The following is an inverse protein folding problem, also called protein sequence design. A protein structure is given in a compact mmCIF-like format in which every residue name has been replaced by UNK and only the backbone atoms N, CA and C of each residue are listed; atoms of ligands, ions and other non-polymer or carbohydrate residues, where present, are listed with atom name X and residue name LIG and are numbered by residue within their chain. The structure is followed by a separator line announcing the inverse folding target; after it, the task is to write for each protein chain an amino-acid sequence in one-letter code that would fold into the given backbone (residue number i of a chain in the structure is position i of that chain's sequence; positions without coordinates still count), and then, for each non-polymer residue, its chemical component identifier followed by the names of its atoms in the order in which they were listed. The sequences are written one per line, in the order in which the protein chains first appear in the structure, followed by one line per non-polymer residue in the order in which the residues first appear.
data_IF_437119107452
#
_entry.id   IF_437119107452
#
_cell.length_a   1.000
_cell.length_b   1.000
_cell.length_c   1.000
_cell.angle_alpha   90.00
_cell.angle_beta   90.00
_cell.angle_gamma   90.00
#
_symmetry.space_group_name_H-M   'P 1'
#
loop_
_entity.id
_entity.type
_entity.pdbx_description
1 polymer ?
#
# COMPACT_ATOMS: atom_id res chain seq x y z
N UNK A 1 -9.72 -11.14 -10.66
CA UNK A 1 -8.99 -9.96 -9.86
C UNK A 1 -10.06 -9.41 -8.16
N UNK A 2 -9.16 -9.68 -7.48
CA UNK A 2 -9.33 -9.48 -6.09
C UNK A 2 -8.77 -7.79 -5.68
N UNK A 3 -9.53 -6.72 -5.39
CA UNK A 3 -8.75 -5.86 -4.51
C UNK A 3 -9.34 -5.53 -3.55
N UNK A 4 -8.34 -5.35 -2.05
CA UNK A 4 -8.45 -5.51 -0.47
C UNK A 4 -8.05 -4.02 -0.52
N UNK A 5 -8.92 -3.01 0.16
CA UNK A 5 -9.16 -2.26 0.83
C UNK A 5 -8.97 -2.06 2.00
N UNK A 6 -7.46 -1.35 2.61
CA UNK A 6 -8.00 -1.34 4.52
C UNK A 6 -6.60 -0.07 5.19
N UNK A 7 -7.70 0.71 5.92
CA UNK A 7 -6.88 1.13 6.80
C UNK A 7 -6.48 0.63 8.09
N UNK A 8 -5.09 0.27 7.84
CA UNK A 8 -4.46 -0.40 9.07
C UNK A 8 -3.86 0.35 10.02
N UNK A 9 -3.95 1.90 10.30
CA UNK A 9 -3.75 2.31 11.54
C UNK A 9 -2.54 1.99 12.05
N UNK A 10 -1.45 2.09 11.36
CA UNK A 10 -0.02 1.82 11.57
C UNK A 10 0.42 0.17 10.94
N UNK A 11 0.57 0.28 9.92
CA UNK A 11 1.55 -1.22 9.50
C UNK A 11 2.66 -1.79 9.99
N UNK A 12 3.53 -1.39 11.19
CA UNK A 12 3.93 -2.05 11.65
C UNK A 12 3.58 -2.84 12.78
N UNK A 13 2.42 -2.62 13.70
CA UNK A 13 1.47 -2.92 14.67
C UNK A 13 1.03 -4.13 13.95
N UNK A 14 0.58 -4.44 12.78
CA UNK A 14 -0.18 -5.36 12.07
C UNK A 14 0.52 -6.08 11.24
N UNK A 15 1.73 -6.10 11.17
CA UNK A 15 2.36 -6.97 10.38
C UNK A 15 1.64 -8.44 10.51
N UNK A 16 1.52 -9.52 11.44
CA UNK A 16 0.78 -10.47 11.51
C UNK A 16 -0.78 -10.64 11.39
N UNK A 17 -1.26 -9.52 11.76
CA UNK A 17 -2.87 -9.13 10.98
C UNK A 17 -2.90 -9.16 9.19
N UNK A 18 -1.55 -8.49 8.94
CA UNK A 18 -2.04 -8.22 7.69
C UNK A 18 -1.34 -10.01 6.69
N UNK A 19 -0.34 -10.80 7.27
CA UNK A 19 -0.62 -11.71 7.26
C UNK A 19 -1.80 -12.72 6.85
N UNK A 20 -2.31 -12.81 8.36
CA UNK A 20 -3.69 -13.87 8.07
C UNK A 20 -5.09 -13.03 7.26
N UNK A 21 -4.74 -11.83 7.24
CA UNK A 21 -5.78 -11.02 6.07
C UNK A 21 -5.16 -11.57 4.70
N UNK A 22 -4.24 -12.07 4.32
CA UNK A 22 -3.63 -11.76 3.04
C UNK A 22 -3.78 -13.23 2.41
N UNK A 23 -3.59 -14.15 3.44
CA UNK A 23 -3.74 -15.76 3.57
C UNK A 23 -5.09 -16.13 3.21
N UNK A 24 -5.92 -15.35 4.25
CA UNK A 24 -7.61 -15.67 3.91
C UNK A 24 -8.11 -15.39 2.87
N UNK A 25 -7.92 -14.10 2.43
CA UNK A 25 -8.44 -13.32 1.24
C UNK A 25 -7.70 -13.50 -0.08
N UNK A 26 -6.68 -13.97 -0.35
CA UNK A 26 -5.81 -13.86 -1.48
C UNK A 26 -5.71 -12.95 -2.11
N UNK A 27 -5.81 -11.90 -1.83
CA UNK A 27 -5.54 -10.19 -2.66
C UNK A 27 -4.80 -10.35 -3.73
N UNK A 28 -5.44 -10.06 -5.46
CA UNK A 28 -4.41 -9.58 -6.18
C UNK A 28 -3.62 -8.13 -6.00
N UNK A 29 -4.15 -7.23 -5.28
CA UNK A 29 -4.03 -6.12 -4.82
C UNK A 29 -4.20 -5.91 -3.30
N UNK A 30 -3.10 -5.25 -2.37
CA UNK A 30 -3.76 -4.59 -1.26
C UNK A 30 -3.42 -3.44 -0.85
N UNK A 31 -4.44 -2.29 -1.19
CA UNK A 31 -4.01 -0.91 -0.95
C UNK A 31 -4.37 -0.66 1.12
N UNK A 32 -3.67 0.05 1.48
CA UNK A 32 -3.32 0.53 2.81
C UNK A 32 -3.25 1.75 2.63
N UNK A 33 -3.96 2.34 3.96
CA UNK A 33 -4.29 3.90 4.49
C UNK A 33 -3.97 3.65 5.79
N UNK A 34 -3.46 4.48 5.64
CA UNK A 34 -2.73 5.20 7.76
C UNK A 34 -1.46 4.26 7.83
N UNK A 35 -0.62 3.79 7.19
CA UNK A 35 0.41 3.29 7.15
C UNK A 35 1.56 3.74 8.39
N UNK A 36 1.00 4.89 8.84
CA UNK A 36 1.90 6.10 10.14
C UNK A 36 3.45 5.54 9.88
N UNK A 37 4.08 4.76 8.61
CA UNK A 37 5.16 4.70 8.49
C UNK A 37 6.12 5.77 7.45
N UNK A 38 6.99 6.41 7.75
CA UNK A 38 7.99 6.72 6.48
C UNK A 38 8.56 6.03 5.66
N UNK A 39 9.03 5.98 4.28
CA UNK A 39 9.33 4.94 3.54
C UNK A 39 10.55 4.12 4.11
N UNK A 40 11.33 4.85 4.75
CA UNK A 40 12.43 4.29 5.43
C UNK A 40 11.93 3.04 6.46
N UNK A 41 10.85 3.73 7.14
CA UNK A 41 10.58 2.97 8.42
C UNK A 41 9.39 1.84 8.01
N UNK A 42 9.09 1.76 6.64
CA UNK A 42 8.04 0.59 5.91
C UNK A 42 8.62 -0.88 5.96
N UNK A 43 7.75 -1.84 6.53
CA UNK A 43 8.24 -3.01 6.66
C UNK A 43 8.53 -3.82 5.34
N UNK A 44 9.53 -3.59 4.85
CA UNK A 44 9.06 -4.24 3.36
C UNK A 44 9.61 -5.43 3.05
N UNK A 45 10.23 -5.80 3.89
CA UNK A 45 10.90 -7.18 3.73
C UNK A 45 9.53 -8.07 4.46
N UNK A 46 8.61 -8.04 5.41
CA UNK A 46 7.91 -8.52 5.66
C UNK A 46 6.80 -8.42 5.01
N UNK A 47 6.39 -7.65 4.38
CA UNK A 47 5.70 -7.65 3.34
C UNK A 47 5.74 -8.16 2.20
N UNK A 48 7.02 -8.55 1.78
CA UNK A 48 7.37 -9.24 0.74
C UNK A 48 7.23 -10.81 1.46
N UNK A 49 8.07 -11.29 2.25
CA UNK A 49 7.46 -12.30 3.49
C UNK A 49 6.28 -12.78 3.28
N UNK A 50 5.16 -11.83 3.55
CA UNK A 50 3.82 -12.21 3.12
C UNK A 50 3.23 -12.26 1.93
N UNK A 51 3.89 -12.44 0.90
CA UNK A 51 3.48 -12.49 -0.66
C UNK A 51 3.58 -11.49 -2.00
N UNK A 52 4.16 -10.22 -0.94
CA UNK A 52 3.73 -8.81 -1.40
C UNK A 52 5.17 -8.37 -2.25
N UNK A 53 5.50 -8.92 -3.58
CA UNK A 53 7.06 -8.69 -3.62
C UNK A 53 6.90 -7.32 -4.49
N UNK A 54 6.00 -6.55 -5.12
CA UNK A 54 6.16 -5.15 -5.37
C UNK A 54 5.14 -4.71 -4.04
N UNK A 55 5.37 -3.48 -4.41
CA UNK A 55 5.26 -2.24 -3.63
C UNK A 55 5.37 -1.05 -3.85
N UNK A 56 4.38 0.15 -3.53
CA UNK A 56 4.16 1.49 -4.17
C UNK A 56 3.81 1.63 -2.93
N UNK A 57 5.10 2.80 -1.92
CA UNK A 57 4.62 3.24 -1.04
C UNK A 57 4.75 4.66 -0.93
N UNK A 58 3.66 5.69 0.08
CA UNK A 58 4.03 6.61 -0.01
C UNK A 58 4.21 7.14 1.75
N UNK A 59 4.85 7.29 2.25
CA UNK A 59 4.66 7.21 3.80
C UNK A 59 4.82 8.50 4.47
N UNK A 60 5.00 8.49 5.66
CA UNK A 60 4.51 9.71 6.81
C UNK A 60 5.00 9.71 7.91
N UNK A 61 5.91 10.48 8.96
CA UNK A 61 6.03 9.44 9.85
C UNK A 61 4.91 10.06 11.33
N UNK A 62 4.54 8.89 11.77
CA UNK A 62 3.70 8.77 12.46
C UNK A 62 2.12 9.80 12.11
N UNK A 63 1.78 10.21 10.82
CA UNK A 63 0.80 10.58 10.22
C UNK A 63 0.80 10.40 8.75
N UNK A 64 -1.29 9.35 8.29
CA UNK A 64 -1.31 9.46 7.20
C UNK A 64 0.02 7.90 6.92
N UNK A 65 -0.12 8.24 5.28
CA UNK A 65 0.84 7.39 4.82
C UNK A 65 -0.23 6.39 3.67
N UNK A 66 0.46 5.56 2.56
CA UNK A 66 -0.30 5.28 1.93
C UNK A 66 0.68 3.99 1.11
N UNK A 67 -0.51 2.46 0.54
CA UNK A 67 0.43 1.80 -0.06
C UNK A 67 -0.13 1.00 -0.35
N UNK A 68 0.28 0.74 -2.04
CA UNK A 68 -0.63 -0.71 -2.58
C UNK A 68 0.64 -1.86 -2.44
N UNK A 69 -0.32 -2.73 -2.24
CA UNK A 69 0.77 -4.00 -1.95
C UNK A 69 0.45 -4.73 -2.89
N UNK A 70 1.39 -5.63 -4.34
CA UNK A 70 0.54 -6.97 -5.19
C UNK A 70 2.19 -7.99 -4.97
N UNK A 71 1.22 -9.32 -5.64
CA UNK A 71 2.51 -9.98 -6.56
C UNK A 71 2.25 -9.69 -8.01
N UNK A 72 1.38 -9.69 -8.33
CA UNK A 72 0.94 -9.49 -9.99
C UNK A 72 1.88 -8.09 -10.36
N UNK A 73 1.93 -8.05 -11.74
CA UNK A 73 2.78 -6.89 -12.55
C UNK A 73 2.49 -5.39 -11.98
N UNK A 74 2.93 -4.54 -11.63
CA UNK A 74 2.30 -2.94 -11.68
C UNK A 74 3.93 -2.20 -11.95
N UNK A 75 3.31 -1.14 -12.07
CA UNK A 75 4.62 0.13 -12.21
C UNK A 75 3.91 1.33 -11.10
N UNK A 76 4.90 2.32 -10.94
CA UNK A 76 4.51 3.60 -10.48
C UNK A 76 3.12 4.39 -11.14
N UNK A 77 2.15 4.61 -10.78
CA UNK A 77 1.37 5.23 -11.78
C UNK A 77 1.22 6.73 -11.14
N UNK A 78 2.56 7.47 -9.93
CA UNK A 78 2.34 8.39 -9.85
C UNK A 78 1.75 8.72 -8.22
N UNK A 79 1.96 9.99 -7.82
CA UNK A 79 1.35 10.00 -6.72
C UNK A 79 0.72 11.75 -7.28
N UNK A 80 -0.23 12.54 -6.11
CA UNK A 80 -1.02 13.88 -6.40
C UNK A 80 -1.28 13.88 -4.69
N UNK A 81 -1.22 15.72 -4.23
CA UNK A 81 -0.61 15.99 -3.80
C UNK A 81 -2.75 17.07 -3.54
N UNK A 82 -3.27 17.16 -2.92
CA UNK A 82 -4.51 18.06 -2.55
C UNK A 82 -4.51 19.13 -1.47
N UNK A 83 -5.27 19.90 -1.56
CA UNK A 83 -5.23 21.25 -1.21
C UNK A 83 -4.20 22.22 -1.11
N UNK A 84 -2.64 22.02 -1.71
CA UNK A 84 -1.35 21.92 -1.58
C UNK A 84 -0.98 21.41 -0.34
N UNK A 85 -1.14 20.36 0.01
CA UNK A 85 -0.59 19.32 0.77
C UNK A 85 -0.09 18.45 0.56
N UNK A 86 1.28 18.16 0.96
CA UNK A 86 2.36 17.02 0.38
C UNK A 86 2.03 15.50 2.15
N UNK A 87 0.34 15.26 2.45
CA UNK A 87 0.21 14.60 3.45
C UNK A 87 0.71 13.08 3.14
N UNK A 88 0.80 12.92 2.13
CA UNK A 88 0.97 11.70 1.56
C UNK A 88 -0.37 10.50 1.92
N UNK A 89 -1.44 10.89 1.19
CA UNK A 89 -2.46 10.57 1.24
C UNK A 89 -2.94 9.90 -0.48
N UNK A 90 -1.80 9.59 -0.67
CA UNK A 90 -2.31 8.94 -2.60
C UNK A 90 -1.47 8.77 -2.86
N UNK A 91 -1.29 7.58 -3.58
CA UNK A 91 -0.33 6.73 -4.67
C UNK A 91 -1.50 5.75 -5.72
N UNK A 92 -0.56 6.00 -6.96
CA UNK A 92 -1.28 5.13 -8.03
C UNK A 92 -0.64 4.17 -8.47
N UNK A 93 -0.95 3.05 -8.49
CA UNK A 93 -0.20 2.28 -9.58
C UNK A 93 -0.95 1.50 -11.21
N UNK A 94 -0.20 1.79 -12.06
CA UNK A 94 -0.44 1.25 -13.64
C UNK A 94 -0.57 -0.44 -13.19
N UNK A 95 -1.81 -1.01 -13.69
CA UNK A 95 -2.09 -2.49 -13.47
C UNK A 95 -2.27 -2.92 -14.84
N UNK A 96 -2.26 -2.22 -16.36
CA UNK A 96 -1.92 -2.46 -17.21
C UNK A 96 -3.28 -2.72 -18.17
N UNK A 97 -3.50 -2.82 -19.08
CA UNK A 97 -4.79 -2.08 -20.43
C UNK A 97 -5.36 -1.06 -20.09
N UNK A 98 -4.21 0.05 -19.65
CA UNK A 98 -4.72 1.67 -19.33
C UNK A 98 -5.52 1.69 -18.18
N UNK A 99 -5.42 0.57 -17.33
CA UNK A 99 -5.79 1.23 -15.87
C UNK A 99 -5.26 1.04 -14.48
N UNK A 100 -5.82 1.74 -13.98
CA UNK A 100 -4.79 2.87 -12.74
C UNK A 100 -5.65 2.69 -11.38
N UNK A 101 -4.89 2.04 -10.83
CA UNK A 101 -5.52 1.67 -9.42
C UNK A 101 -4.90 2.99 -8.36
N UNK A 102 -6.24 3.99 -7.78
CA UNK A 102 -5.26 4.62 -6.84
C UNK A 102 -6.18 4.45 -5.50
N UNK A 103 -4.95 4.81 -4.55
CA UNK A 103 -5.82 4.65 -3.18
C UNK A 103 -5.83 5.96 -2.55
N UNK A 104 -6.39 5.93 -2.34
CA UNK A 104 -6.59 7.70 -0.83
C UNK A 104 -6.39 6.89 0.45
#
# INVERSE_FOLDING_TARGET
MRIVSWNINSVRLRIDTLKKVADALQPDFMCLQETKAQDSDFPTDAITEAGFTRQLVRGMKGYNGVAILSNAAMSDGGSRDWCAREDCRHVAADIGDKTFLHNF
#
